data_IF_596990429824
#
_entry.id   IF_596990429824
#
_cell.length_a   1.000
_cell.length_b   1.000
_cell.length_c   1.000
_cell.angle_alpha   90.00
_cell.angle_beta   90.00
_cell.angle_gamma   90.00
#
_symmetry.space_group_name_H-M   'P 1'
#
loop_
_entity.id
_entity.type
_entity.pdbx_description
1 polymer ?
#
# COMPACT_ATOMS: atom_id res chain seq x y z
N UNK A 1 27.38 -12.30 -60.50
CA UNK A 1 26.11 -12.40 -59.29
C UNK A 1 24.96 -12.86 -59.97
N UNK A 2 24.78 -14.29 -60.28
CA UNK A 2 23.62 -14.74 -60.78
C UNK A 2 22.48 -15.01 -59.81
N UNK A 3 21.73 -14.32 -60.60
CA UNK A 3 20.46 -14.32 -59.36
C UNK A 3 19.65 -15.54 -59.08
N UNK A 4 19.15 -15.64 -58.13
CA UNK A 4 17.84 -16.85 -57.83
C UNK A 4 17.47 -17.38 -59.35
N UNK A 5 17.41 -18.39 -58.97
CA UNK A 5 17.48 -19.92 -60.12
C UNK A 5 15.46 -19.96 -60.36
N UNK A 6 14.82 -20.02 -61.49
CA UNK A 6 13.39 -19.87 -61.51
C UNK A 6 12.24 -20.79 -60.59
N UNK A 7 12.61 -22.05 -60.09
CA UNK A 7 12.33 -22.97 -59.07
C UNK A 7 12.36 -22.05 -57.49
N UNK A 8 13.58 -21.42 -57.15
CA UNK A 8 13.71 -20.59 -56.27
C UNK A 8 12.85 -19.51 -56.05
N UNK A 9 12.52 -19.08 -56.86
CA UNK A 9 11.75 -18.09 -57.05
C UNK A 9 10.22 -17.90 -57.11
N UNK A 10 9.79 -19.28 -57.51
CA UNK A 10 8.72 -20.08 -57.19
C UNK A 10 8.05 -20.66 -55.73
N UNK A 11 9.79 -20.86 -55.74
CA UNK A 11 9.22 -21.56 -53.97
C UNK A 11 9.34 -20.77 -53.18
N UNK A 12 9.39 -19.29 -53.32
CA UNK A 12 9.84 -18.04 -52.48
C UNK A 12 8.09 -17.47 -52.44
N UNK A 13 7.60 -17.64 -53.41
CA UNK A 13 6.27 -17.06 -53.97
C UNK A 13 5.46 -17.66 -53.34
N UNK A 14 5.76 -18.98 -53.40
CA UNK A 14 4.60 -20.16 -52.46
C UNK A 14 4.37 -19.60 -51.33
N UNK A 15 5.68 -19.77 -50.84
CA UNK A 15 5.87 -19.61 -49.06
C UNK A 15 5.41 -18.15 -48.56
N UNK A 16 5.94 -16.89 -49.33
CA UNK A 16 5.42 -15.83 -49.48
C UNK A 16 3.48 -15.81 -49.00
N UNK A 17 2.78 -16.50 -50.14
CA UNK A 17 1.45 -16.38 -50.38
C UNK A 17 1.05 -17.44 -48.69
N UNK A 18 1.67 -18.51 -48.52
CA UNK A 18 1.37 -18.85 -47.05
C UNK A 18 1.84 -18.20 -46.02
N UNK A 19 2.66 -17.70 -46.16
CA UNK A 19 2.89 -16.61 -45.15
C UNK A 19 2.00 -15.24 -44.59
N UNK A 20 1.41 -15.00 -45.77
CA UNK A 20 0.44 -13.95 -45.55
C UNK A 20 -1.04 -14.36 -45.20
N UNK A 21 -0.98 -15.81 -45.49
CA UNK A 21 -2.54 -16.28 -45.00
C UNK A 21 -2.18 -16.33 -43.79
N UNK A 22 -1.04 -17.26 -43.10
CA UNK A 22 -0.88 -17.05 -41.83
C UNK A 22 -0.97 -16.22 -40.48
N UNK A 23 -0.15 -14.96 -41.70
CA UNK A 23 -0.52 -13.63 -40.82
C UNK A 23 -2.10 -13.34 -40.53
N UNK A 24 -3.20 -13.32 -41.77
CA UNK A 24 -3.99 -13.01 -41.46
C UNK A 24 -4.99 -14.04 -40.51
N UNK A 25 -4.85 -15.43 -40.51
CA UNK A 25 -5.14 -16.10 -39.37
C UNK A 25 -4.73 -15.96 -38.28
N UNK A 26 -3.91 -14.99 -37.98
CA UNK A 26 -3.58 -14.66 -36.31
C UNK A 26 -4.55 -13.37 -35.99
N UNK A 27 -5.38 -12.76 -36.64
CA UNK A 27 -5.87 -11.71 -36.61
C UNK A 27 -7.29 -12.16 -35.46
N UNK A 28 -6.69 -11.88 -34.36
CA UNK A 28 -7.95 -12.23 -33.44
C UNK A 28 -9.46 -11.64 -33.75
N UNK A 29 -10.61 -12.32 -33.84
CA UNK A 29 -11.96 -11.72 -33.87
C UNK A 29 -11.88 -11.22 -32.42
N UNK A 30 -12.72 -9.81 -32.42
CA UNK A 30 -13.13 -8.84 -30.79
C UNK A 30 -13.87 -9.61 -30.05
N UNK A 31 -14.73 -10.89 -30.30
CA UNK A 31 -15.06 -12.05 -29.65
C UNK A 31 -14.04 -13.08 -29.21
N UNK A 32 -13.42 -12.93 -27.83
CA UNK A 32 -12.63 -13.86 -27.17
C UNK A 32 -13.47 -14.65 -25.64
N UNK A 33 -12.96 -16.23 -25.71
CA UNK A 33 -13.43 -16.93 -24.73
C UNK A 33 -13.46 -16.09 -23.33
N UNK A 34 -13.92 -15.19 -23.14
CA UNK A 34 -14.30 -14.59 -21.75
C UNK A 34 -14.61 -15.93 -20.65
N UNK A 35 -13.38 -15.97 -19.54
CA UNK A 35 -13.98 -16.88 -18.43
C UNK A 35 -15.67 -16.25 -17.93
N UNK A 36 -16.42 -17.35 -17.23
CA UNK A 36 -17.63 -16.60 -16.64
C UNK A 36 -17.14 -15.40 -15.77
N UNK A 37 -17.76 -14.35 -15.53
CA UNK A 37 -17.51 -13.03 -14.20
C UNK A 37 -17.94 -13.66 -13.29
N UNK A 38 -16.76 -13.61 -11.68
CA UNK A 38 -17.04 -14.03 -11.02
C UNK A 38 -17.87 -13.57 -10.18
N UNK A 39 -19.01 -14.65 -9.41
CA UNK A 39 -20.42 -13.91 -8.34
C UNK A 39 -19.64 -13.01 -7.52
N UNK A 40 -19.92 -11.63 -7.71
CA UNK A 40 -19.59 -10.29 -6.69
C UNK A 40 -20.71 -10.80 -5.34
N UNK A 41 -19.78 -10.47 -4.39
CA UNK A 41 -20.55 -10.58 -2.85
C UNK A 41 -21.75 -9.54 -2.58
N UNK A 42 -22.28 -10.13 -1.56
CA UNK A 42 -23.28 -8.92 -1.55
C UNK A 42 -22.90 -7.34 -1.26
N UNK A 43 -22.00 -7.46 -0.58
CA UNK A 43 -21.46 -5.77 -0.07
C UNK A 43 -20.97 -5.37 -1.87
N UNK A 44 -20.24 -6.30 -2.39
CA UNK A 44 -19.98 -5.77 -3.59
C UNK A 44 -20.94 -5.49 -4.97
N UNK A 45 -21.85 -6.39 -4.79
CA UNK A 45 -22.75 -5.91 -5.56
C UNK A 45 -23.30 -4.60 -5.12
N UNK A 46 -23.95 -4.37 -3.67
CA UNK A 46 -24.36 -3.27 -2.99
C UNK A 46 -23.67 -1.98 -3.73
N UNK A 47 -22.08 -2.40 -3.65
CA UNK A 47 -21.55 -1.14 -3.77
C UNK A 47 -21.43 -0.32 -5.27
N UNK A 48 -20.94 -1.44 -6.37
CA UNK A 48 -21.47 -1.61 -7.38
C UNK A 48 -22.31 -0.92 -8.26
N UNK A 49 -23.82 -1.10 -7.43
CA UNK A 49 -25.39 -0.67 -8.09
C UNK A 49 -25.42 0.60 -7.34
N UNK A 50 -25.08 0.60 -6.05
CA UNK A 50 -24.38 2.52 -5.66
C UNK A 50 -23.67 3.82 -6.53
N UNK A 51 -22.62 2.33 -7.05
CA UNK A 51 -21.89 3.46 -7.86
C UNK A 51 -22.50 3.76 -9.10
N UNK A 52 -23.43 3.09 -9.37
CA UNK A 52 -24.19 3.41 -10.98
C UNK A 52 -25.57 4.31 -10.45
N UNK A 53 -25.50 5.70 -11.35
CA UNK A 53 -24.92 6.63 -12.14
C UNK A 53 -23.22 6.75 -11.49
N UNK A 54 -22.32 6.77 -11.95
CA UNK A 54 -20.96 7.24 -11.57
C UNK A 54 -21.02 9.17 -11.51
N UNK A 55 -21.57 9.72 -10.41
CA UNK A 55 -21.60 10.93 -10.00
C UNK A 55 -20.34 11.01 -9.11
N UNK A 56 -20.22 12.40 -9.06
CA UNK A 56 -18.60 12.81 -8.20
C UNK A 56 -19.07 12.45 -7.10
N UNK A 57 -19.97 12.61 -5.99
CA UNK A 57 -20.59 12.39 -4.56
C UNK A 57 -20.36 11.07 -4.39
N UNK A 58 -20.59 10.11 -5.43
CA UNK A 58 -21.18 8.77 -5.12
C UNK A 58 -19.67 7.92 -5.17
N UNK A 59 -18.77 8.67 -5.91
CA UNK A 59 -16.96 7.89 -6.04
C UNK A 59 -16.59 8.54 -4.92
N UNK A 60 -16.78 9.89 -4.33
CA UNK A 60 -15.82 10.27 -3.08
C UNK A 60 -16.47 9.29 -1.76
N UNK A 61 -18.19 8.82 -1.66
CA UNK A 61 -18.45 8.29 -0.67
C UNK A 61 -17.26 7.10 -0.73
N UNK A 62 -17.51 6.33 -2.09
CA UNK A 62 -16.87 5.41 -1.62
C UNK A 62 -15.26 5.33 -2.14
N UNK A 63 -14.81 6.35 -2.05
CA UNK A 63 -13.33 6.14 -1.81
C UNK A 63 -13.08 6.41 -0.15
N UNK A 64 -14.05 7.14 0.35
CA UNK A 64 -14.10 7.29 1.82
C UNK A 64 -14.30 6.07 2.72
N UNK A 65 -15.11 5.13 2.49
CA UNK A 65 -15.51 4.23 2.78
C UNK A 65 -14.16 3.23 2.59
N UNK A 66 -13.52 3.05 1.51
CA UNK A 66 -12.28 1.88 1.32
C UNK A 66 -10.85 2.53 2.27
N UNK A 67 -10.84 3.75 2.47
CA UNK A 67 -9.87 4.02 2.82
C UNK A 67 -10.21 4.18 4.95
N UNK A 68 -11.32 3.97 4.95
CA UNK A 68 -11.87 3.57 6.12
C UNK A 68 -11.64 2.32 6.25
N UNK A 69 -11.86 1.25 5.44
CA UNK A 69 -11.84 -0.23 5.90
C UNK A 69 -10.29 -0.62 5.67
N UNK A 70 -9.09 0.36 5.02
CA UNK A 70 -8.07 -0.13 4.97
C UNK A 70 -7.24 0.42 6.20
N UNK A 71 -7.28 1.84 6.71
CA UNK A 71 -7.80 2.32 8.30
C UNK A 71 -7.50 1.16 9.56
N UNK A 72 -8.72 0.64 9.35
CA UNK A 72 -9.29 -0.08 10.45
C UNK A 72 -8.44 -1.83 10.19
N UNK A 73 -8.36 -2.07 9.08
CA UNK A 73 -7.80 -3.59 8.91
C UNK A 73 -6.47 -3.55 8.86
N UNK A 74 -5.71 -2.81 8.48
CA UNK A 74 -4.68 -2.60 8.06
C UNK A 74 -3.91 -1.54 9.42
N UNK A 75 -4.27 -0.91 9.78
CA UNK A 75 -3.35 0.24 10.92
C UNK A 75 -4.18 -0.25 12.30
N UNK A 76 -5.63 -0.38 12.33
CA UNK A 76 -5.94 -0.23 14.11
C UNK A 76 -5.85 -1.75 14.63
N UNK A 77 -6.37 -2.18 13.86
CA UNK A 77 -6.56 -4.26 14.25
C UNK A 77 -4.97 -4.55 14.26
N UNK A 78 -4.08 -4.47 13.58
CA UNK A 78 -2.48 -4.85 13.58
C UNK A 78 -1.80 -3.88 15.28
N UNK A 79 -2.17 -2.85 15.14
CA UNK A 79 -1.63 -1.88 16.42
C UNK A 79 -2.37 -2.18 17.32
N UNK A 80 -3.26 -2.65 17.91
CA UNK A 80 -3.99 -2.71 18.55
C UNK A 80 -3.57 -4.54 19.14
N UNK A 81 -3.42 -5.26 18.52
CA UNK A 81 -2.55 -6.44 18.41
C UNK A 81 -1.28 -6.80 19.46
N UNK A 82 -0.39 -5.62 18.21
CA UNK A 82 0.92 -4.77 19.24
C UNK A 82 1.18 -4.63 20.48
N UNK A 83 0.00 -3.86 20.41
CA UNK A 83 -0.43 -3.24 21.50
C UNK A 83 -0.77 -4.30 22.84
N UNK A 84 -1.48 -5.16 22.64
CA UNK A 84 -1.71 -5.90 23.63
C UNK A 84 -0.69 -6.97 23.77
N UNK A 85 -0.28 -7.14 23.07
CA UNK A 85 1.53 -7.56 23.24
C UNK A 85 2.17 -7.55 23.86
N UNK A 86 2.44 -6.40 23.42
CA UNK A 86 3.50 -5.56 24.52
C UNK A 86 3.31 -5.54 26.14
N UNK A 87 1.91 -5.03 25.94
CA UNK A 87 1.15 -4.62 27.42
C UNK A 87 1.03 -6.03 28.52
N UNK A 88 0.60 -7.27 27.79
CA UNK A 88 0.52 -8.53 28.39
C UNK A 88 1.82 -9.32 28.12
N UNK A 89 2.54 -9.69 27.43
CA UNK A 89 3.65 -10.54 27.24
C UNK A 89 5.12 -10.29 27.50
N UNK A 90 5.41 -8.92 26.32
CA UNK A 90 6.66 -8.37 26.69
C UNK A 90 7.16 -7.63 28.17
N UNK A 91 6.06 -6.62 28.39
CA UNK A 91 6.20 -5.83 29.40
C UNK A 91 6.39 -6.42 30.92
N UNK A 92 5.35 -7.97 30.79
CA UNK A 92 5.51 -9.00 32.40
C UNK A 92 7.28 -9.74 32.43
N UNK A 93 7.57 -9.38 31.32
CA UNK A 93 8.79 -10.04 31.18
C UNK A 93 10.36 -9.33 31.96
N UNK A 94 11.16 -9.57 32.82
CA UNK A 94 12.28 -8.10 33.41
C UNK A 94 12.92 -7.83 32.47
N UNK A 95 13.22 -6.87 32.06
CA UNK A 95 13.66 -6.08 31.01
C UNK A 95 12.97 -6.32 29.28
N UNK A 96 11.78 -7.01 29.25
CA UNK A 96 11.43 -6.70 28.03
C UNK A 96 11.06 -5.55 27.56
N UNK A 97 10.93 -4.99 27.97
CA UNK A 97 10.92 -3.20 27.90
C UNK A 97 11.73 -2.34 28.41
N UNK A 98 13.02 -1.49 27.92
CA UNK A 98 13.75 -0.98 28.65
C UNK A 98 13.63 0.92 28.17
N UNK A 99 12.80 1.41 28.81
CA UNK A 99 13.12 3.16 28.37
C UNK A 99 14.43 3.58 29.01
N UNK A 100 14.76 4.94 28.23
CA UNK A 100 15.51 6.11 28.95
C UNK A 100 15.30 6.80 29.67
N UNK A 101 15.32 6.84 30.74
CA UNK A 101 14.86 7.88 32.16
C UNK A 101 14.44 8.95 31.19
N UNK A 102 13.59 10.20 31.21
CA UNK A 102 13.30 11.04 31.33
C UNK A 102 14.34 12.01 31.66
N UNK A 103 14.49 13.34 30.88
CA UNK A 103 15.37 14.28 30.77
C UNK A 103 14.71 14.78 32.19
N UNK A 104 15.60 15.32 33.07
CA UNK A 104 14.83 16.43 34.18
C UNK A 104 16.15 17.82 34.17
N UNK A 105 14.94 18.90 34.16
CA UNK A 105 15.45 20.16 33.73
C UNK A 105 15.34 21.10 35.43
N UNK A 106 15.81 22.07 35.44
CA UNK A 106 15.83 22.31 36.85
C UNK A 106 14.21 23.35 36.75
N UNK A 107 13.47 23.51 38.12
CA UNK A 107 12.04 23.60 38.14
C UNK A 107 11.23 22.69 37.80
N UNK A 108 11.58 21.59 37.15
CA UNK A 108 10.69 20.25 36.82
C UNK A 108 10.30 20.15 38.07
N UNK A 109 8.67 19.45 38.52
CA UNK A 109 8.44 18.60 39.67
C UNK A 109 8.42 17.06 39.52
N UNK A 110 9.04 16.32 39.98
CA UNK A 110 9.28 14.53 39.63
C UNK A 110 7.38 14.47 40.30
N UNK A 111 6.64 13.57 39.47
CA UNK A 111 5.35 13.31 40.07
C UNK A 111 5.19 12.09 41.08
N UNK A 112 6.28 11.26 40.85
CA UNK A 112 6.48 10.43 42.18
C UNK A 112 6.77 10.43 43.17
N UNK A 113 7.50 11.76 43.40
CA UNK A 113 8.34 11.83 44.34
C UNK A 113 7.59 13.45 44.93
N UNK A 114 6.90 14.48 44.29
CA UNK A 114 6.80 15.16 44.38
C UNK A 114 7.61 16.61 44.48
N UNK A 115 8.83 16.35 44.33
CA UNK A 115 10.43 16.94 44.42
C UNK A 115 10.74 17.73 43.60
N UNK A 116 10.70 19.14 43.71
CA UNK A 116 10.90 19.89 42.63
C UNK A 116 12.77 20.01 42.15
N UNK A 117 12.87 19.74 41.06
CA UNK A 117 14.48 20.19 40.37
C UNK A 117 14.99 20.79 40.86
N UNK A 118 16.22 21.37 41.89
CA UNK A 118 16.59 23.00 41.60
C UNK A 118 17.47 23.37 41.26
N UNK A 119 17.24 24.57 41.53
CA UNK A 119 17.74 25.89 40.09
C UNK A 119 18.89 25.70 39.75
N UNK A 120 19.55 25.74 38.80
CA UNK A 120 21.06 26.09 38.26
C UNK A 120 21.70 26.96 39.22
N UNK A 121 23.12 26.50 39.70
CA UNK A 121 24.00 27.28 40.54
C UNK A 121 23.63 28.83 39.45
N UNK A 122 23.84 30.16 40.27
CA UNK A 122 23.68 31.42 39.82
C UNK A 122 25.28 31.44 39.00
N UNK A 123 25.70 31.24 37.95
CA UNK A 123 26.97 31.69 37.26
C UNK A 123 26.98 32.89 37.65
N UNK A 124 28.23 33.84 38.33
CA UNK A 124 29.06 34.56 38.32
C UNK A 124 28.68 35.48 36.43
N UNK A 125 28.10 36.79 36.81
CA UNK A 125 27.69 37.22 35.33
C UNK A 125 29.30 37.18 34.93
N UNK A 126 29.52 36.89 33.50
CA UNK A 126 29.90 37.00 32.69
C UNK A 126 29.35 38.40 31.92
N UNK A 127 29.56 38.96 32.39
CA UNK A 127 29.27 41.05 32.01
C UNK A 127 29.66 40.71 30.40
N UNK A 128 29.90 40.43 29.49
CA UNK A 128 29.93 40.89 28.26
C UNK A 128 29.74 42.57 28.02
N UNK A 129 31.12 42.50 28.22
CA UNK A 129 31.26 44.28 28.25
C UNK A 129 30.65 44.72 26.30
#
# INVERSE_FOLDING_TARGET
MTGSTVDEKLRFEQLTKLRRQWLKDQELSPREPVTAPKTLGRIERFWGGFLEPKTLWRLYTFKAYNASVFAITRILIPAWIVHYYMKYHVAKKPYGIVELKPRLFPGDTILETGEVVPDLPEADSHGHH
#
